data_IF_379840042829
#
_entry.id   IF_379840042829
#
_cell.length_a   1.000
_cell.length_b   1.000
_cell.length_c   1.000
_cell.angle_alpha   90.00
_cell.angle_beta   90.00
_cell.angle_gamma   90.00
#
_symmetry.space_group_name_H-M   'P 1'
#
loop_
_entity.id
_entity.type
_entity.pdbx_description
1 polymer ?
#
# COMPACT_ATOMS: atom_id res chain seq x y z
N UNK A 1 4.08 -19.13 -15.38
CA UNK A 1 2.79 -18.66 -14.39
C UNK A 1 1.58 -18.17 -14.60
N UNK A 2 1.51 -17.19 -15.41
CA UNK A 2 0.34 -17.07 -16.13
C UNK A 2 0.50 -17.17 -17.37
N UNK A 3 -0.67 -17.24 -18.43
CA UNK A 3 -0.69 -17.49 -19.72
C UNK A 3 -0.55 -16.33 -20.55
N UNK A 4 0.91 -16.41 -21.40
CA UNK A 4 1.52 -15.29 -22.02
C UNK A 4 0.11 -14.02 -22.81
N UNK A 5 -0.74 -14.91 -23.40
CA UNK A 5 -1.56 -14.28 -24.54
C UNK A 5 -2.74 -13.34 -23.13
N UNK A 6 -3.00 -13.80 -21.92
CA UNK A 6 -3.98 -13.51 -20.83
C UNK A 6 -2.89 -12.15 -20.19
N UNK A 7 -1.56 -12.20 -20.13
CA UNK A 7 -1.02 -11.16 -19.77
C UNK A 7 -0.69 -10.30 -21.06
N UNK A 8 -0.67 -10.75 -21.82
CA UNK A 8 -0.72 -9.45 -23.18
C UNK A 8 -1.60 -8.92 -23.16
N UNK A 9 -2.94 -9.43 -23.56
CA UNK A 9 -4.75 -8.81 -23.08
C UNK A 9 -4.52 -7.84 -22.09
N UNK A 10 -3.96 -8.43 -20.88
CA UNK A 10 -4.43 -7.38 -19.88
C UNK A 10 -3.71 -5.82 -20.00
N UNK A 11 -2.46 -6.59 -20.19
CA UNK A 11 -1.38 -5.43 -20.69
C UNK A 11 -1.84 -4.39 -20.62
N UNK A 12 -2.21 -4.52 -22.54
CA UNK A 12 -2.61 -3.78 -23.70
C UNK A 12 -3.94 -3.10 -23.12
N UNK A 13 -4.93 -3.47 -22.61
CA UNK A 13 -6.00 -3.08 -22.04
C UNK A 13 -5.80 -2.12 -21.13
N UNK A 14 -4.63 -2.02 -20.16
CA UNK A 14 -4.63 -1.42 -19.03
C UNK A 14 -3.07 -0.58 -19.53
N UNK A 15 -2.78 -0.26 -20.49
CA UNK A 15 -1.42 0.25 -20.75
C UNK A 15 -1.41 1.60 -20.13
N UNK A 16 -2.31 2.46 -20.33
CA UNK A 16 -2.16 4.09 -19.96
C UNK A 16 -2.14 3.76 -18.47
N UNK A 17 -3.23 3.30 -17.80
CA UNK A 17 -2.48 3.10 -16.19
C UNK A 17 -1.22 2.47 -15.97
N UNK A 18 -0.48 1.58 -16.42
CA UNK A 18 1.18 1.16 -16.03
C UNK A 18 1.82 2.74 -16.35
N UNK A 19 1.43 3.06 -17.37
CA UNK A 19 2.61 4.19 -17.71
C UNK A 19 2.13 5.60 -16.81
N UNK A 20 1.21 5.51 -16.59
CA UNK A 20 0.19 6.59 -15.34
C UNK A 20 1.49 6.33 -13.90
N UNK A 21 1.27 5.07 -13.82
CA UNK A 21 1.62 4.26 -12.26
C UNK A 21 3.33 4.54 -12.23
N UNK A 22 4.05 4.62 -13.43
CA UNK A 22 5.46 4.51 -13.77
C UNK A 22 5.94 5.92 -13.75
N UNK A 23 4.86 7.24 -14.18
CA UNK A 23 5.00 8.55 -14.18
C UNK A 23 5.04 8.67 -13.30
N UNK A 24 3.84 8.48 -12.31
CA UNK A 24 3.70 8.74 -10.68
C UNK A 24 5.06 8.34 -9.78
N UNK A 25 5.72 7.15 -10.19
CA UNK A 25 6.50 6.72 -9.54
C UNK A 25 8.06 7.66 -9.55
N UNK A 26 8.30 7.96 -10.96
CA UNK A 26 8.61 8.87 -11.10
C UNK A 26 8.78 10.28 -10.49
N UNK A 27 7.92 10.98 -10.28
CA UNK A 27 7.32 12.31 -9.50
C UNK A 27 8.08 12.02 -8.13
N UNK A 28 7.78 10.90 -7.85
CA UNK A 28 7.91 10.38 -6.08
C UNK A 28 9.14 10.47 -6.10
N UNK A 29 9.89 9.55 -6.63
CA UNK A 29 11.36 9.46 -6.52
C UNK A 29 12.49 10.70 -6.61
N UNK A 30 11.67 11.31 -7.51
CA UNK A 30 12.59 12.73 -7.76
C UNK A 30 12.15 13.67 -6.44
N UNK A 31 11.10 13.51 -5.87
CA UNK A 31 11.08 14.51 -4.39
C UNK A 31 11.38 13.33 -3.20
N UNK A 32 11.38 11.94 -3.08
CA UNK A 32 11.53 11.54 -1.77
C UNK A 32 12.99 10.61 -1.97
N UNK A 33 14.40 11.42 -1.83
CA UNK A 33 15.90 10.52 -1.79
C UNK A 33 15.57 9.68 -1.24
N UNK A 34 16.18 8.52 -1.75
CA UNK A 34 16.62 7.36 -1.16
C UNK A 34 15.01 6.58 -0.90
N UNK A 35 13.87 6.81 -1.25
CA UNK A 35 12.89 5.98 -1.02
C UNK A 35 12.48 5.01 -2.15
N UNK A 36 13.21 4.84 -3.54
CA UNK A 36 13.02 4.04 -4.24
C UNK A 36 12.59 3.09 -4.42
N UNK A 37 12.66 2.37 -3.19
CA UNK A 37 11.89 0.91 -2.56
C UNK A 37 10.56 0.79 -2.24
N UNK A 38 10.44 2.03 -1.40
CA UNK A 38 9.21 2.43 -0.79
C UNK A 38 8.58 2.58 -1.68
N UNK A 39 8.65 3.81 -2.62
CA UNK A 39 7.85 4.30 -3.96
C UNK A 39 7.48 2.76 -4.57
N UNK A 40 7.91 2.11 -5.23
CA UNK A 40 7.76 0.69 -6.14
C UNK A 40 6.71 0.04 -4.95
N UNK A 41 6.96 -0.24 -3.59
CA UNK A 41 6.21 -1.29 -2.91
C UNK A 41 4.91 -0.18 -2.69
N UNK A 42 4.64 0.85 -3.32
CA UNK A 42 3.28 1.92 -3.20
C UNK A 42 2.74 1.83 -4.45
N UNK A 43 3.76 1.67 -5.54
CA UNK A 43 3.13 1.62 -6.63
C UNK A 43 2.66 -0.19 -6.61
N UNK A 44 2.83 -1.19 -6.41
CA UNK A 44 2.23 -2.58 -6.34
C UNK A 44 1.34 -2.32 -5.28
N UNK A 45 1.90 -1.98 -4.20
CA UNK A 45 -0.10 -1.32 -3.67
C UNK A 45 -1.29 -1.45 -4.24
N UNK A 46 -0.69 -0.30 -4.02
CA UNK A 46 -1.87 0.38 -5.31
C UNK A 46 -2.63 -0.39 -6.97
N UNK A 47 -1.54 -0.82 -7.68
CA UNK A 47 -2.12 -1.75 -8.52
C UNK A 47 -2.76 -2.83 -7.96
N UNK A 48 -2.51 -3.62 -6.62
CA UNK A 48 -2.79 -4.96 -6.38
C UNK A 48 -4.13 -4.20 -5.19
N UNK A 49 -4.03 -3.33 -4.65
CA UNK A 49 -5.22 -3.06 -3.40
C UNK A 49 -4.90 -3.86 -2.13
N UNK A 50 -3.33 -4.27 -2.10
CA UNK A 50 -3.18 -4.89 -1.09
C UNK A 50 -2.70 -4.12 0.23
N UNK A 51 -2.77 -4.35 1.33
CA UNK A 51 -2.42 -3.31 2.20
C UNK A 51 -0.64 -3.34 2.88
N UNK A 52 -0.39 -2.14 2.96
CA UNK A 52 1.07 -1.31 2.52
C UNK A 52 1.41 -1.71 4.03
N UNK A 53 2.79 -2.08 4.96
CA UNK A 53 3.14 -1.05 5.71
C UNK A 53 4.80 -0.71 5.44
N UNK A 54 4.72 0.57 5.91
CA UNK A 54 6.36 1.44 6.10
C UNK A 54 7.00 0.49 7.68
N UNK A 55 8.06 0.25 7.55
CA UNK A 55 8.99 0.19 8.70
C UNK A 55 10.01 0.50 9.20
N UNK A 56 10.21 1.95 9.81
CA UNK A 56 11.57 2.50 10.04
C UNK A 56 11.81 3.63 10.75
N UNK A 57 13.07 4.09 11.39
CA UNK A 57 12.82 5.18 12.19
C UNK A 57 12.11 6.44 12.10
N UNK A 58 11.92 7.08 13.49
CA UNK A 58 11.38 8.57 13.13
C UNK A 58 11.62 9.27 12.42
N UNK A 59 10.65 10.14 11.60
CA UNK A 59 11.68 11.12 10.73
C UNK A 59 12.46 11.27 9.44
N UNK A 60 12.10 9.56 8.64
CA UNK A 60 12.47 8.92 7.59
C UNK A 60 10.74 9.49 6.34
N UNK A 61 10.23 10.25 6.91
CA UNK A 61 9.37 11.01 6.28
C UNK A 61 7.72 9.89 5.93
N UNK A 62 7.90 9.09 6.49
CA UNK A 62 6.67 8.31 6.10
C UNK A 62 5.84 8.95 5.87
N UNK A 63 5.09 9.63 6.81
CA UNK A 63 3.58 10.18 6.41
C UNK A 63 3.70 10.80 5.11
N UNK A 64 4.76 11.92 4.99
CA UNK A 64 5.03 13.06 3.60
C UNK A 64 4.59 12.38 2.92
N UNK A 65 5.21 11.64 2.18
CA UNK A 65 5.20 10.58 1.01
C UNK A 65 3.71 9.90 0.88
N UNK A 66 2.97 9.49 1.85
CA UNK A 66 1.37 9.03 1.62
C UNK A 66 0.85 10.51 1.27
N UNK A 67 1.43 11.40 2.19
CA UNK A 67 0.05 12.96 1.73
C UNK A 67 0.42 13.11 0.53
N UNK A 68 1.42 13.06 -0.07
CA UNK A 68 2.11 13.54 -1.62
C UNK A 68 1.61 12.85 -2.72
N UNK A 69 1.72 11.36 -2.27
CA UNK A 69 0.93 10.23 -3.51
C UNK A 69 -0.44 10.57 -3.12
N UNK A 70 -1.47 10.80 -2.04
CA UNK A 70 -2.72 11.38 -2.11
C UNK A 70 -3.36 12.63 -2.70
N UNK A 71 -1.73 13.73 -2.61
CA UNK A 71 -2.35 14.85 -3.21
C UNK A 71 -2.10 14.91 -4.60
N UNK A 72 -1.02 13.92 -5.34
CA UNK A 72 -0.84 13.46 -6.72
C UNK A 72 -1.90 13.03 -7.10
N UNK A 73 -2.41 12.36 -6.65
CA UNK A 73 -4.16 11.41 -6.83
C UNK A 73 -5.13 12.46 -6.87
N UNK A 74 -5.44 13.81 -6.18
CA UNK A 74 -6.12 15.06 -6.03
C UNK A 74 -6.75 14.41 -4.87
N UNK A 75 -6.82 13.44 -3.73
CA UNK A 75 -7.34 12.74 -2.70
C UNK A 75 -7.11 14.05 -1.49
N UNK A 76 -6.15 14.94 -1.50
CA UNK A 76 -5.86 15.82 -0.79
C UNK A 76 -6.04 16.92 -1.26
N UNK A 77 -6.48 18.10 -0.78
CA UNK A 77 -6.41 19.68 -1.23
C UNK A 77 -5.24 20.57 -0.81
N UNK A 78 -4.94 20.96 -1.85
CA UNK A 78 -3.49 22.10 -2.11
C UNK A 78 -3.26 22.74 -0.69
N UNK A 79 -4.20 23.13 0.11
CA UNK A 79 -3.81 23.94 1.49
C UNK A 79 -3.98 23.04 2.42
N UNK A 80 -4.65 21.59 2.33
CA UNK A 80 -4.38 21.10 3.25
C UNK A 80 -2.64 20.14 3.25
N UNK A 81 -2.68 19.90 1.90
CA UNK A 81 -1.42 19.33 1.72
C UNK A 81 -0.03 20.31 2.22
N UNK A 82 -0.05 21.82 1.91
CA UNK A 82 0.83 23.19 2.29
C UNK A 82 1.25 23.02 3.99
N UNK A 83 0.11 22.93 4.12
CA UNK A 83 -0.05 23.09 6.28
C UNK A 83 0.48 21.86 6.65
N UNK A 84 0.42 20.63 5.71
CA UNK A 84 0.68 19.47 6.51
C UNK A 84 -0.64 18.94 7.86
N UNK A 85 -1.31 19.53 7.19
CA UNK A 85 -2.52 19.17 7.93
C UNK A 85 -3.37 18.43 7.27
N UNK A 86 -3.91 17.31 8.17
CA UNK A 86 -4.99 16.59 7.19
C UNK A 86 -5.99 16.08 8.17
N UNK A 87 -5.42 16.49 9.67
CA UNK A 87 -6.75 17.12 10.76
C UNK A 87 -7.69 18.16 11.21
N UNK A 88 -8.84 18.02 10.32
CA UNK A 88 -9.69 18.85 11.29
C UNK A 88 -9.61 19.68 10.35
N UNK A 89 -10.02 19.32 8.91
CA UNK A 89 -10.81 20.34 7.99
C UNK A 89 -12.06 20.42 8.07
N UNK A 90 -12.62 21.13 9.09
CA UNK A 90 -14.29 21.86 8.91
C UNK A 90 -14.92 22.06 7.52
N UNK A 91 -13.22 22.18 6.46
CA UNK A 91 -13.39 22.60 5.17
C UNK A 91 -13.02 21.57 3.89
N UNK A 92 -12.12 20.89 4.11
CA UNK A 92 -11.73 19.31 3.14
C UNK A 92 -12.92 18.57 3.37
N UNK A 93 -14.07 18.83 2.42
CA UNK A 93 -15.22 18.04 2.03
C UNK A 93 -14.65 16.65 1.13
N UNK A 94 -13.46 16.32 1.12
CA UNK A 94 -12.76 15.69 0.60
C UNK A 94 -12.73 13.78 1.80
N UNK A 95 -13.52 13.31 2.02
CA UNK A 95 -14.28 12.26 2.68
C UNK A 95 -13.38 11.05 1.85
N UNK A 96 -12.46 11.56 1.05
CA UNK A 96 -11.79 10.08 0.02
C UNK A 96 -10.11 9.44 0.75
N UNK A 97 -10.25 10.42 1.35
CA UNK A 97 -8.41 10.81 2.35
C UNK A 97 -8.76 10.27 3.78
N UNK A 98 -8.81 9.42 4.63
CA UNK A 98 -8.47 9.18 6.05
C UNK A 98 -7.02 9.06 6.42
N UNK A 99 -6.16 9.73 7.67
CA UNK A 99 -5.41 9.62 7.92
C UNK A 99 -5.36 9.89 9.72
N UNK A 100 -4.73 8.76 10.46
CA UNK A 100 -4.87 8.88 11.73
C UNK A 100 -3.75 8.09 12.49
N UNK A 101 -3.08 8.81 13.61
CA UNK A 101 -2.07 8.56 14.33
C UNK A 101 -2.37 7.68 15.71
N UNK A 102 -1.79 6.54 15.12
CA UNK A 102 -2.56 5.49 16.12
C UNK A 102 -1.89 5.29 17.97
N UNK A 103 -2.55 5.47 19.01
CA UNK A 103 -1.99 5.45 20.43
C UNK A 103 -2.39 4.12 21.06
N UNK A 104 -2.15 3.49 22.52
CA UNK A 104 -2.65 2.57 22.88
C UNK A 104 -3.92 3.21 23.56
N UNK A 105 -4.41 4.50 23.60
CA UNK A 105 -5.46 4.92 24.21
C UNK A 105 -6.61 5.50 22.74
N UNK A 106 -6.32 5.43 21.78
CA UNK A 106 -7.20 5.39 20.19
C UNK A 106 -8.52 4.48 20.83
N UNK A 107 -9.61 5.17 20.86
CA UNK A 107 -10.51 4.87 20.84
C UNK A 107 -11.36 4.30 19.31
N UNK A 108 -12.21 3.43 19.27
CA UNK A 108 -13.48 3.25 18.18
C UNK A 108 -13.62 4.34 17.33
N UNK A 109 -14.15 5.33 18.29
CA UNK A 109 -15.26 6.31 18.20
C UNK A 109 -14.17 7.47 17.18
N UNK A 110 -13.15 7.65 17.37
CA UNK A 110 -12.11 8.43 16.91
C UNK A 110 -11.72 7.73 14.94
N UNK A 111 -11.63 7.04 14.82
CA UNK A 111 -11.74 5.84 13.70
C UNK A 111 -13.02 6.56 13.04
N UNK A 112 -14.14 5.60 13.65
CA UNK A 112 -15.34 5.48 12.95
C UNK A 112 -16.41 6.27 12.91
N UNK A 113 -16.06 7.46 14.21
CA UNK A 113 -17.24 8.49 14.56
C UNK A 113 -17.96 8.82 16.02
N UNK A 114 -18.10 9.38 16.62
CA UNK A 114 -19.41 9.35 17.75
C UNK A 114 -20.70 8.74 17.38
N UNK A 115 -21.47 8.68 17.88
CA UNK A 115 -23.08 8.60 18.09
C UNK A 115 -23.67 9.70 18.05
N UNK A 116 -24.60 10.21 17.26
CA UNK A 116 -25.62 11.49 17.09
C UNK A 116 -26.17 11.20 18.40
N UNK A 117 -25.86 12.36 19.42
CA UNK A 117 -26.88 12.32 20.76
C UNK A 117 -28.40 13.21 20.21
N UNK A 118 -28.04 14.09 19.45
CA UNK A 118 -29.18 14.55 19.03
C UNK A 118 -30.27 13.76 18.09
N UNK A 119 -29.66 12.42 17.58
CA UNK A 119 -30.74 11.78 16.97
C UNK A 119 -31.26 10.48 17.94
N UNK A 120 -30.10 10.01 19.31
CA UNK A 120 -30.25 9.27 20.08
C UNK A 120 -31.18 10.08 21.09
N UNK A 121 -31.47 11.46 21.44
CA UNK A 121 -32.75 11.78 22.14
C UNK A 121 -33.50 12.22 21.31
N UNK A 122 -33.44 11.95 19.74
CA UNK A 122 -34.99 12.27 18.67
C UNK A 122 -36.14 11.27 19.10
N UNK A 123 -37.19 11.86 18.20
CA UNK A 123 -38.62 10.82 18.29
C UNK A 123 -38.65 10.06 16.90
N UNK A 124 -38.21 9.54 16.70
CA UNK A 124 -38.22 8.18 17.36
C UNK A 124 -36.68 8.29 17.91
N UNK A 125 -36.25 7.63 18.42
CA UNK A 125 -34.82 7.33 19.29
C UNK A 125 -33.82 7.02 18.11
N UNK A 126 -33.31 6.90 17.28
CA UNK A 126 -32.09 6.56 16.42
C UNK A 126 -30.66 6.86 16.89
N UNK A 127 -30.33 5.28 17.02
CA UNK A 127 -28.63 5.45 17.00
C UNK A 127 -27.89 5.57 15.68
N UNK A 128 -27.09 6.83 15.64
CA UNK A 128 -26.55 6.72 14.22
C UNK A 128 -25.23 7.11 14.55
N UNK A 129 -24.01 7.34 14.27
CA UNK A 129 -22.64 7.58 13.85
C UNK A 129 -23.12 8.87 13.38
N UNK A 130 -21.96 9.71 13.47
CA UNK A 130 -21.85 10.89 12.67
C UNK A 130 -20.31 10.27 11.34
N UNK A 131 -20.51 10.71 10.65
CA UNK A 131 -19.53 9.33 9.17
C UNK A 131 -18.67 10.33 8.89
N UNK A 132 -19.26 11.70 8.99
CA UNK A 132 -18.25 12.74 7.92
C UNK A 132 -16.77 12.67 8.35
N UNK A 133 -16.30 12.22 7.25
CA UNK A 133 -14.70 12.38 7.29
C UNK A 133 -13.96 10.97 8.15
N UNK A 134 -14.63 10.37 8.86
CA UNK A 134 -14.68 9.07 9.00
C UNK A 134 -14.10 7.76 8.56
N UNK A 135 -13.17 6.81 8.77
CA UNK A 135 -12.38 5.69 7.82
C UNK A 135 -12.82 4.80 6.98
N UNK A 136 -14.26 4.80 7.49
CA UNK A 136 -15.02 4.05 6.78
C UNK A 136 -15.82 4.55 5.18
N UNK A 137 -15.41 6.03 5.30
CA UNK A 137 -15.97 6.86 4.03
C UNK A 137 -14.52 6.68 2.78
N UNK A 138 -13.48 7.00 3.76
CA UNK A 138 -12.35 6.98 2.88
C UNK A 138 -11.93 5.82 1.84
N UNK A 139 -11.36 6.79 0.24
CA UNK A 139 -10.87 5.30 -0.47
C UNK A 139 -9.55 5.17 -0.16
N UNK A 140 -8.81 6.24 0.55
CA UNK A 140 -7.28 5.82 0.91
C UNK A 140 -7.37 5.94 2.23
N UNK A 141 -6.86 4.89 3.15
CA UNK A 141 -6.62 5.11 4.68
C UNK A 141 -5.18 5.39 4.94
N UNK A 142 -5.10 5.92 5.81
CA UNK A 142 -3.04 5.79 6.41
C UNK A 142 -3.03 5.70 8.00
N UNK A 143 -2.71 4.68 8.63
CA UNK A 143 -2.63 4.64 10.02
C UNK A 143 -1.29 4.44 10.26
N UNK A 144 -1.01 5.77 11.00
CA UNK A 144 0.52 5.89 12.07
C UNK A 144 0.62 5.42 13.13
N UNK A 145 1.84 4.91 13.42
CA UNK A 145 1.98 3.90 14.70
C UNK A 145 1.20 2.80 14.34
N UNK A 146 0.77 2.11 13.72
CA UNK A 146 -0.62 1.08 13.96
C UNK A 146 0.12 0.09 14.73
N UNK A 147 1.06 -0.31 15.22
CA UNK A 147 1.35 -1.27 15.97
C UNK A 147 1.09 -0.75 17.37
N UNK A 148 1.33 0.23 17.58
CA UNK A 148 0.68 0.88 19.03
C UNK A 148 -0.79 0.77 19.26
N UNK A 149 -1.50 0.75 18.49
CA UNK A 149 -3.37 0.48 19.03
C UNK A 149 -3.07 -0.51 20.21
N UNK A 150 -4.62 -0.46 20.18
CA UNK A 150 -5.03 -1.45 21.48
C UNK A 150 -5.75 -2.45 20.57
N UNK A 151 -5.55 -3.55 21.68
CA UNK A 151 -5.85 -4.76 20.72
C UNK A 151 -7.63 -4.69 19.94
N UNK A 152 -8.47 -4.01 20.81
CA UNK A 152 -9.67 -4.00 20.55
C UNK A 152 -9.68 -3.20 19.00
N UNK A 153 -8.94 -2.33 18.72
CA UNK A 153 -8.60 -1.27 17.35
C UNK A 153 -8.35 -2.37 16.56
N UNK A 154 -7.07 -3.06 16.87
CA UNK A 154 -6.61 -4.14 15.90
C UNK A 154 -8.13 -5.03 15.24
N UNK A 155 -8.60 -5.57 16.09
CA UNK A 155 -9.56 -6.70 15.59
C UNK A 155 -10.27 -5.87 14.72
N UNK A 156 -10.93 -4.66 15.21
CA UNK A 156 -11.58 -3.85 14.49
C UNK A 156 -11.19 -3.26 12.59
N UNK A 157 -10.08 -3.37 12.94
CA UNK A 157 -9.13 -3.55 11.77
C UNK A 157 -9.01 -4.45 10.44
N UNK A 158 -8.88 -5.91 11.21
CA UNK A 158 -8.75 -6.81 10.92
C UNK A 158 -9.96 -7.15 9.94
N UNK A 159 -10.89 -7.06 10.16
CA UNK A 159 -12.11 -6.83 9.80
C UNK A 159 -12.48 -5.94 8.09
N UNK A 160 -12.32 -4.65 8.87
CA UNK A 160 -12.04 -3.41 7.98
C UNK A 160 -11.31 -3.66 6.96
N UNK A 161 -9.92 -3.98 6.79
CA UNK A 161 -8.80 -4.32 6.04
C UNK A 161 -9.22 -5.73 5.06
N UNK A 162 -9.20 -6.97 5.40
CA UNK A 162 -9.36 -8.41 5.35
C UNK A 162 -11.25 -8.58 4.31
N UNK A 163 -12.14 -7.97 4.55
CA UNK A 163 -13.35 -7.91 3.90
C UNK A 163 -14.16 -6.60 3.41
N UNK A 164 -13.26 -5.32 3.82
CA UNK A 164 -13.74 -4.22 3.68
C UNK A 164 -14.89 -4.09 3.71
N UNK A 165 -15.31 -3.95 4.52
CA UNK A 165 -16.63 -4.49 5.43
C UNK A 165 -16.25 -3.42 6.79
N UNK A 166 -17.44 -2.70 7.09
CA UNK A 166 -17.56 -2.21 8.57
C UNK A 166 -18.96 -2.65 9.28
N UNK A 167 -18.66 -3.28 10.81
CA UNK A 167 -19.52 -4.13 11.60
C UNK A 167 -19.83 -2.71 12.34
N UNK A 168 -21.42 -2.54 12.45
CA UNK A 168 -21.92 -1.54 13.16
C UNK A 168 -23.32 -2.22 13.53
N UNK A 169 -23.51 -2.80 14.91
CA UNK A 169 -24.57 -3.31 15.47
C UNK A 169 -24.88 -3.82 14.67
N UNK A 170 -24.42 -5.17 14.48
CA UNK A 170 -25.19 -5.93 13.53
C UNK A 170 -25.30 -5.85 12.53
N UNK A 171 -25.04 -4.78 12.20
CA UNK A 171 -25.70 -3.86 10.35
C UNK A 171 -24.10 -4.38 10.00
N UNK A 172 -23.85 -4.52 8.78
CA UNK A 172 -22.43 -5.10 7.86
C UNK A 172 -22.85 -4.66 6.17
N UNK A 173 -22.02 -3.58 6.27
CA UNK A 173 -21.84 -2.56 4.74
C UNK A 173 -20.29 -2.87 4.08
N UNK A 174 -20.31 -2.85 3.05
CA UNK A 174 -19.04 -2.71 2.67
C UNK A 174 -18.47 -0.89 2.74
N UNK A 175 -17.17 -0.82 2.63
CA UNK A 175 -16.81 0.36 2.44
C UNK A 175 -15.94 0.53 1.51
N UNK A 176 -15.71 1.82 1.10
CA UNK A 176 -15.09 2.41 -0.35
C UNK A 176 -13.20 2.25 -0.16
N UNK A 177 -12.95 1.74 0.69
CA UNK A 177 -11.70 1.71 0.91
C UNK A 177 -11.13 0.87 -0.47
N UNK A 178 -9.93 1.51 -1.03
CA UNK A 178 -9.63 1.17 -2.33
C UNK A 178 -7.92 0.66 -2.06
N UNK A 179 -6.87 1.66 -0.83
CA UNK A 179 -5.93 1.63 -0.77
C UNK A 179 -5.86 1.65 0.82
N UNK A 180 -4.90 1.02 1.62
CA UNK A 180 -4.36 1.20 2.90
C UNK A 180 -2.92 0.85 3.10
N UNK A 181 -2.40 2.17 3.51
CA UNK A 181 -0.85 1.84 3.96
C UNK A 181 -0.57 2.59 5.71
N UNK A 182 0.46 2.11 6.36
CA UNK A 182 0.35 2.17 7.82
C UNK A 182 1.99 2.00 7.81
N UNK A 183 1.95 2.69 9.12
CA UNK A 183 3.87 2.89 9.40
C UNK A 183 3.96 2.73 10.41
N UNK A 184 4.97 2.42 10.88
CA UNK A 184 5.42 2.03 12.43
C UNK A 184 7.03 2.47 12.55
N UNK A 185 7.91 2.52 13.75
CA UNK A 185 8.83 3.20 13.82
C UNK A 185 9.54 1.33 13.66
N UNK A 186 8.99 0.34 14.24
CA UNK A 186 9.45 -0.78 14.89
C UNK A 186 8.48 -2.14 14.33
N UNK A 187 9.09 -3.37 13.85
CA UNK A 187 8.10 -4.40 13.55
C UNK A 187 7.60 -4.94 14.95
N UNK A 188 6.24 -5.21 14.89
CA UNK A 188 5.92 -6.11 16.62
C UNK A 188 6.60 -7.00 17.04
N UNK A 189 6.90 -7.06 17.90
CA UNK A 189 7.34 -8.04 18.87
C UNK A 189 6.38 -8.82 20.02
N UNK A 190 5.13 -8.13 20.17
CA UNK A 190 4.44 -9.26 20.70
C UNK A 190 3.80 -10.54 19.89
N UNK A 191 3.51 -11.55 20.14
CA UNK A 191 3.05 -12.60 19.45
C UNK A 191 1.64 -12.45 19.10
N UNK A 192 0.28 -11.54 20.24
CA UNK A 192 -0.47 -11.42 19.71
C UNK A 192 -0.50 -10.42 18.62
N UNK A 193 0.25 -9.48 18.34
CA UNK A 193 0.15 -8.94 17.33
C UNK A 193 0.61 -9.63 15.62
N UNK A 194 1.04 -10.94 15.70
CA UNK A 194 1.83 -11.44 14.30
C UNK A 194 0.60 -11.18 13.23
N UNK A 195 -0.79 -11.96 13.69
CA UNK A 195 -2.21 -12.62 13.12
C UNK A 195 -2.06 -10.98 12.22
N UNK A 196 -1.84 -9.84 13.04
CA UNK A 196 -2.32 -8.54 12.44
C UNK A 196 -1.13 -7.74 11.66
N UNK A 197 -0.03 -8.30 11.92
CA UNK A 197 0.99 -8.22 10.80
C UNK A 197 1.03 -9.17 9.66
N UNK A 198 0.59 -9.88 9.96
CA UNK A 198 0.46 -11.04 8.56
C UNK A 198 -0.53 -10.35 7.80
N UNK A 199 -1.01 -9.39 7.90
CA UNK A 199 -2.71 -9.00 6.71
C UNK A 199 -1.70 -7.63 6.01
N UNK A 200 -0.71 -6.92 6.16
CA UNK A 200 0.11 -6.26 5.26
C UNK A 200 1.08 -7.34 4.39
N UNK A 201 0.97 -7.62 3.62
CA UNK A 201 1.64 -8.27 2.23
C UNK A 201 2.83 -7.82 1.72
N UNK A 202 2.63 -5.81 1.78
CA UNK A 202 3.65 -5.42 1.25
C UNK A 202 4.17 -4.78 2.59
N UNK A 203 5.25 -4.54 2.77
CA UNK A 203 6.49 -4.60 3.98
C UNK A 203 7.67 -3.70 2.70
N UNK A 204 7.58 -2.30 3.25
CA UNK A 204 8.94 -1.65 2.88
C UNK A 204 9.81 -0.89 4.22
N UNK A 205 10.54 -1.32 4.24
CA UNK A 205 11.34 -1.08 5.42
C UNK A 205 12.66 0.48 5.14
N UNK A 206 12.52 1.48 5.86
CA UNK A 206 13.50 2.59 5.60
C UNK A 206 14.16 2.36 6.79
N UNK A 207 15.41 3.01 6.56
CA UNK A 207 16.49 3.42 6.87
C UNK A 207 17.04 4.99 6.93
N UNK A 208 17.50 5.62 7.88
CA UNK A 208 18.28 7.08 7.98
C UNK A 208 19.25 7.28 6.54
N UNK A 209 19.24 7.94 5.65
CA UNK A 209 20.08 8.21 5.02
C UNK A 209 22.05 7.87 5.64
N UNK A 210 22.81 7.07 4.61
CA UNK A 210 23.79 7.25 5.65
C UNK A 210 24.55 8.34 5.30
N UNK A 211 25.93 8.48 6.69
CA UNK A 211 26.51 9.55 6.68
C UNK A 211 27.74 9.80 5.71
N UNK A 212 27.26 9.83 4.63
CA UNK A 212 27.99 9.83 3.58
C UNK A 212 27.82 12.27 2.69
N UNK A 213 28.76 12.29 2.30
CA UNK A 213 28.97 13.73 2.65
C UNK A 213 28.06 14.47 1.35
N UNK A 214 28.21 13.34 0.17
CA UNK A 214 27.13 13.52 -1.29
C UNK A 214 25.56 13.22 -0.97
N UNK A 215 25.47 12.04 -0.45
CA UNK A 215 24.09 11.62 -0.05
C UNK A 215 23.22 12.60 0.72
N UNK A 216 24.09 13.07 1.54
CA UNK A 216 23.49 14.27 2.60
C UNK A 216 23.28 15.57 1.99
N UNK A 217 24.09 15.93 1.41
CA UNK A 217 24.28 16.94 0.33
C UNK A 217 22.61 17.42 -0.23
N UNK A 218 22.69 15.61 -0.76
CA UNK A 218 21.33 15.73 -2.26
C UNK A 218 19.80 15.38 -1.48
N UNK A 219 20.00 14.94 -0.40
CA UNK A 219 18.93 14.42 0.91
C UNK A 219 18.58 16.08 1.51
N UNK A 220 19.58 16.61 1.67
CA UNK A 220 19.10 17.90 2.40
C UNK A 220 18.55 19.44 1.05
N UNK A 221 19.16 18.89 0.20
CA UNK A 221 18.79 19.74 -0.64
C UNK A 221 17.03 19.38 -0.99
N UNK A 222 16.67 18.24 -1.10
CA UNK A 222 15.90 17.78 -1.77
C UNK A 222 14.53 17.72 -0.63
N UNK A 223 14.88 17.06 0.80
CA UNK A 223 13.90 17.22 1.82
C UNK A 223 13.88 18.81 2.51
N UNK A 224 14.69 19.92 2.15
CA UNK A 224 14.40 21.70 2.17
C UNK A 224 13.42 22.03 1.07
N UNK A 225 13.78 21.77 -0.12
CA UNK A 225 12.88 21.79 -1.12
C UNK A 225 11.21 21.55 -0.80
N UNK A 226 11.22 20.04 -0.52
CA UNK A 226 9.67 19.79 -0.21
C UNK A 226 9.43 20.24 1.20
N UNK A 227 10.17 20.72 2.36
CA UNK A 227 9.41 21.04 3.41
C UNK A 227 9.20 22.63 3.34
N UNK A 228 9.61 23.48 2.90
CA UNK A 228 9.58 24.49 2.93
C UNK A 228 8.73 25.02 1.83
N UNK A 229 9.10 24.91 0.22
CA UNK A 229 8.31 25.12 -0.69
C UNK A 229 7.57 23.78 -1.62
N UNK A 230 7.01 22.67 -1.29
CA UNK A 230 6.15 22.06 -1.61
C UNK A 230 5.59 21.80 -3.12
N UNK A 231 6.03 21.83 -3.91
CA UNK A 231 5.31 22.00 -5.25
C UNK A 231 4.43 20.94 -5.56
N UNK A 232 3.05 22.15 -5.16
CA UNK A 232 1.45 22.25 -6.04
C UNK A 232 1.99 22.21 -7.52
N UNK A 233 2.03 20.89 -8.01
CA UNK A 233 1.68 20.82 -9.46
C UNK A 233 0.58 20.69 -9.88
N UNK A 234 -0.13 21.30 -10.04
CA UNK A 234 -1.51 20.70 -10.75
C UNK A 234 -1.32 20.68 -12.24
N UNK A 235 -0.93 20.24 -12.71
CA UNK A 235 -0.63 20.00 -13.97
C UNK A 235 -0.27 18.48 -13.85
N UNK A 236 0.74 17.77 -12.73
CA UNK A 236 0.93 16.58 -12.33
C UNK A 236 -0.54 15.98 -11.77
N UNK A 237 -1.33 16.71 -10.96
CA UNK A 237 -2.59 16.95 -9.96
C UNK A 237 -3.71 16.14 -11.06
N UNK A 238 -3.63 16.99 -12.55
CA UNK A 238 -4.58 16.63 -13.42
C UNK A 238 -4.28 15.47 -13.89
N UNK A 239 -3.09 14.93 -14.26
CA UNK A 239 -2.53 14.07 -14.76
C UNK A 239 -2.85 12.91 -14.11
N UNK A 240 -2.55 12.65 -13.07
CA UNK A 240 -3.11 10.93 -12.08
C UNK A 240 -4.25 11.57 -11.29
N UNK A 241 -5.03 12.72 -11.09
CA UNK A 241 -6.50 12.32 -10.75
C UNK A 241 -7.40 11.13 -11.45
N UNK A 242 -7.19 10.70 -12.57
CA UNK A 242 -7.81 9.50 -13.55
C UNK A 242 -7.10 8.12 -12.82
N UNK A 243 -6.14 8.12 -12.52
CA UNK A 243 -5.47 7.03 -12.12
C UNK A 243 -6.02 6.11 -11.04
N UNK A 244 -6.81 6.29 -9.91
CA UNK A 244 -7.25 5.65 -8.98
C UNK A 244 -8.55 5.26 -9.62
N UNK A 245 -9.28 5.43 -10.79
CA UNK A 245 -9.94 4.54 -11.58
C UNK A 245 -9.66 3.81 -12.41
N UNK A 246 -8.42 4.12 -13.14
CA UNK A 246 -7.93 2.80 -13.64
C UNK A 246 -7.12 2.19 -12.94
N UNK A 247 -6.70 1.71 -11.70
CA UNK A 247 -6.32 1.02 -10.54
C UNK A 247 -7.51 0.19 -10.24
N UNK A 248 -8.31 0.31 -10.21
CA UNK A 248 -9.93 -0.33 -10.12
C UNK A 248 -10.03 -1.21 -11.05
N UNK A 249 -9.84 -0.46 -12.08
CA UNK A 249 -10.38 -0.93 -13.39
C UNK A 249 -9.45 -2.02 -13.66
N UNK A 250 -8.62 -1.80 -13.35
CA UNK A 250 -7.20 -3.03 -13.28
C UNK A 250 -7.72 -4.20 -12.85
N UNK A 251 -7.89 -4.15 -11.63
CA UNK A 251 -8.16 -5.09 -10.38
C UNK A 251 -9.27 -6.27 -10.34
N UNK A 252 -10.41 -4.96 -10.98
CA UNK A 252 -11.61 -5.88 -11.42
C UNK A 252 -11.70 -6.47 -12.79
N UNK A 253 -10.76 -6.12 -14.03
CA UNK A 253 -10.49 -6.73 -14.57
C UNK A 253 -9.61 -8.10 -14.81
N UNK A 254 -8.92 -8.22 -13.80
CA UNK A 254 -8.33 -9.33 -12.84
C UNK A 254 -8.66 -10.09 -12.54
N UNK A 255 -9.86 -9.44 -11.35
CA UNK A 255 -10.64 -10.79 -10.98
C UNK A 255 -11.74 -11.35 -12.12
N UNK A 256 -12.20 -10.67 -13.10
CA UNK A 256 -13.12 -10.88 -13.99
C UNK A 256 -13.15 -12.10 -14.78
N UNK A 257 -11.43 -12.03 -15.33
CA UNK A 257 -10.91 -12.93 -16.27
C UNK A 257 -10.17 -14.08 -15.49
N UNK A 258 -10.15 -13.76 -14.09
CA UNK A 258 -9.82 -15.28 -13.21
C UNK A 258 -10.87 -16.18 -13.17
N UNK A 259 -12.68 -15.31 -13.11
CA UNK A 259 -13.74 -16.29 -12.84
C UNK A 259 -13.90 -16.32 -13.80
N UNK A 260 -13.56 -15.95 -15.54
CA UNK A 260 -13.84 -16.34 -16.62
C UNK A 260 -12.92 -17.23 -16.71
N UNK A 261 -12.05 -17.60 -16.17
CA UNK A 261 -10.74 -19.10 -16.75
C UNK A 261 -10.20 -18.25 -17.66
N UNK A 262 -10.13 -17.16 -18.18
CA UNK A 262 -9.17 -16.65 -19.18
C UNK A 262 -7.89 -16.02 -18.39
N UNK A 263 -7.52 -15.93 -16.89
CA UNK A 263 -6.57 -15.57 -16.58
C UNK A 263 -6.29 -16.62 -15.78
N UNK A 264 -5.65 -17.67 -15.77
CA UNK A 264 -4.78 -18.85 -14.90
C UNK A 264 -3.74 -19.23 -14.78
N UNK A 265 -3.45 -19.83 -13.19
CA UNK A 265 -2.19 -20.21 -13.39
C UNK A 265 -1.36 -21.58 -13.98
N UNK A 266 -0.91 -21.86 -14.75
CA UNK A 266 0.28 -22.87 -15.63
C UNK A 266 0.50 -23.92 -14.47
N UNK A 267 0.42 -24.41 -14.04
CA UNK A 267 0.67 -25.15 -13.08
C UNK A 267 2.29 -26.14 -13.32
N UNK A 268 2.68 -25.94 -14.77
CA UNK A 268 3.97 -26.99 -15.13
C UNK A 268 5.29 -25.92 -15.39
N UNK A 269 4.58 -24.46 -15.03
CA UNK A 269 5.79 -23.36 -15.23
C UNK A 269 6.79 -23.85 -14.19
N UNK A 270 8.28 -23.57 -14.72
CA UNK A 270 9.40 -24.27 -13.88
C UNK A 270 9.65 -23.04 -12.97
N UNK A 271 9.27 -21.22 -12.97
CA UNK A 271 9.20 -20.94 -12.08
C UNK A 271 8.76 -21.26 -10.79
N UNK A 272 7.87 -22.49 -10.77
CA UNK A 272 7.67 -22.93 -9.77
C UNK A 272 8.62 -23.37 -8.58
N UNK A 273 9.43 -23.82 -9.54
CA UNK A 273 10.83 -24.54 -8.73
C UNK A 273 11.44 -23.24 -7.66
N UNK A 274 12.16 -22.44 -8.45
CA UNK A 274 12.39 -21.35 -7.95
C UNK A 274 11.52 -20.40 -7.04
N UNK A 275 10.32 -20.44 -7.18
CA UNK A 275 9.81 -19.88 -5.58
C UNK A 275 9.43 -20.83 -4.94
N UNK A 276 9.05 -21.69 -5.13
CA UNK A 276 9.43 -23.05 -4.02
C UNK A 276 10.41 -23.25 -3.11
N UNK A 277 12.13 -23.39 -4.18
CA UNK A 277 13.71 -22.90 -3.30
C UNK A 277 13.02 -21.92 -2.65
N UNK A 278 13.26 -20.73 -3.13
CA UNK A 278 13.04 -19.38 -1.82
C UNK A 278 12.09 -19.36 -0.86
N UNK A 279 11.05 -19.65 -0.92
CA UNK A 279 10.43 -19.81 -0.14
C UNK A 279 10.61 -21.07 1.37
N UNK A 280 11.13 -21.76 0.70
CA UNK A 280 11.86 -23.16 2.09
C UNK A 280 13.26 -22.85 2.44
N UNK A 281 13.97 -22.21 1.46
CA UNK A 281 14.55 -21.12 2.16
C UNK A 281 14.80 -19.72 2.78
N UNK A 282 13.75 -19.03 2.63
CA UNK A 282 12.73 -17.93 3.50
C UNK A 282 12.40 -18.69 4.89
N UNK A 283 11.76 -19.41 4.73
CA UNK A 283 10.94 -20.64 6.07
C UNK A 283 12.19 -21.24 6.90
N UNK A 284 13.59 -21.45 6.12
CA UNK A 284 14.29 -22.64 7.21
C UNK A 284 15.37 -21.55 7.50
N UNK A 285 15.47 -20.03 7.29
CA UNK A 285 16.19 -18.97 7.78
C UNK A 285 15.33 -17.93 8.43
N UNK A 286 13.98 -18.59 9.17
CA UNK A 286 12.97 -17.53 10.12
C UNK A 286 12.59 -16.18 9.06
N UNK A 287 12.84 -15.93 8.15
CA UNK A 287 13.04 -14.41 7.64
C UNK A 287 11.67 -14.16 6.99
N UNK A 288 10.89 -15.01 7.09
CA UNK A 288 9.12 -15.17 6.60
C UNK A 288 9.10 -16.66 6.67
N UNK A 289 7.24 -17.11 7.07
CA UNK A 289 6.69 -17.75 7.38
C UNK A 289 5.73 -18.29 6.08
N UNK A 290 5.91 -16.94 5.52
CA UNK A 290 5.01 -16.82 4.11
C UNK A 290 3.68 -17.76 4.16
N UNK A 291 2.25 -17.35 4.46
CA UNK A 291 1.60 -18.53 4.48
C UNK A 291 0.95 -18.40 3.58
N UNK A 292 0.52 -19.54 3.25
CA UNK A 292 -0.54 -20.13 2.25
C UNK A 292 -1.09 -18.87 1.62
N UNK A 293 -2.01 -18.18 2.47
CA UNK A 293 -2.56 -16.66 2.11
C UNK A 293 -2.01 -15.46 1.64
N UNK A 294 -0.83 -15.31 1.88
CA UNK A 294 0.33 -14.35 1.41
C UNK A 294 1.09 -15.11 0.34
N UNK A 295 1.28 -16.39 -0.34
CA UNK A 295 1.88 -16.60 -1.23
C UNK A 295 0.82 -16.69 -2.41
N UNK A 296 -0.57 -16.82 -2.51
CA UNK A 296 -1.69 -16.60 -2.84
C UNK A 296 -1.95 -15.11 -3.74
N UNK A 297 -1.86 -14.17 -2.37
CA UNK A 297 -1.56 -13.08 -2.64
C UNK A 297 -0.45 -11.96 -3.45
N UNK A 298 0.87 -12.68 -3.31
CA UNK A 298 1.84 -12.80 -3.76
C UNK A 298 1.74 -12.91 -5.38
N UNK A 299 0.97 -14.07 -5.71
CA UNK A 299 1.00 -14.53 -6.93
C UNK A 299 0.47 -13.12 -7.91
N UNK A 300 -0.34 -12.10 -7.45
CA UNK A 300 -0.97 -11.15 -8.25
C UNK A 300 -0.17 -9.86 -7.47
N UNK A 301 0.76 -9.51 -6.95
CA UNK A 301 2.38 -8.96 -6.83
C UNK A 301 2.81 -8.87 -7.89
N UNK A 302 3.21 -10.51 -8.78
CA UNK A 302 4.63 -10.84 -8.90
C UNK A 302 3.61 -10.57 -10.84
N UNK A 303 2.56 -10.71 -10.84
CA UNK A 303 2.08 -10.41 -12.10
C UNK A 303 1.88 -8.92 -11.94
N UNK A 304 1.92 -7.82 -11.16
CA UNK A 304 1.63 -6.40 -11.46
C UNK A 304 3.16 -5.94 -11.35
N UNK A 305 4.02 -6.66 -10.95
CA UNK A 305 5.58 -6.36 -11.45
C UNK A 305 5.50 -6.72 -12.86
N UNK A 306 5.69 -7.65 -13.34
CA UNK A 306 5.88 -8.20 -14.69
C UNK A 306 5.36 -7.38 -15.19
N UNK A 307 3.71 -6.67 -15.37
CA UNK A 307 3.27 -5.63 -16.59
C UNK A 307 4.34 -4.46 -16.31
N UNK A 308 4.42 -3.86 -14.78
CA UNK A 308 4.99 -2.52 -14.64
C UNK A 308 6.31 -2.76 -15.46
N UNK A 309 7.01 -3.98 -15.41
CA UNK A 309 8.71 -4.37 -15.73
C UNK A 309 8.28 -4.24 -17.51
N UNK A 310 7.36 -4.70 -18.07
CA UNK A 310 6.96 -4.57 -19.40
C UNK A 310 6.55 -3.16 -20.08
N UNK A 311 6.11 -2.53 -19.13
CA UNK A 311 5.69 -1.27 -19.63
C UNK A 311 6.93 -0.46 -19.75
N UNK A 312 7.95 -0.48 -19.06
CA UNK A 312 9.20 0.04 -18.55
C UNK A 312 9.75 0.11 -19.83
N UNK A 313 10.37 -1.60 -20.04
CA UNK A 313 11.11 -1.77 -20.59
C UNK A 313 10.64 -1.98 -22.52
N UNK A 314 9.25 -1.26 -22.24
CA UNK A 314 8.48 -1.67 -23.97
C UNK A 314 9.03 -2.80 -24.42
N UNK A 315 8.47 -3.93 -23.39
CA UNK A 315 8.82 -5.31 -24.10
C UNK A 315 7.38 -5.88 -23.90
N UNK A 316 7.16 -6.95 -24.36
CA UNK A 316 6.07 -7.51 -24.19
C UNK A 316 5.87 -8.88 -22.75
N UNK A 317 4.63 -8.67 -21.94
CA UNK A 317 4.43 -9.28 -20.90
C UNK A 317 4.55 -10.59 -20.82
N UNK A 318 5.78 -10.99 -19.81
CA UNK A 318 6.04 -12.23 -19.33
C UNK A 318 6.59 -12.11 -17.74
N UNK A 319 6.31 -13.30 -17.43
CA UNK A 319 6.66 -13.36 -15.96
C UNK A 319 7.78 -14.12 -16.11
N UNK A 320 9.21 -13.62 -15.44
CA UNK A 320 10.60 -14.37 -15.51
C UNK A 320 11.13 -14.31 -13.99
N UNK A 321 12.08 -15.11 -14.00
CA UNK A 321 12.22 -15.22 -12.43
C UNK A 321 12.83 -14.07 -11.63
N UNK A 322 13.29 -13.23 -12.21
CA UNK A 322 13.46 -11.57 -11.30
C UNK A 322 12.24 -10.84 -11.01
N UNK A 323 11.12 -11.19 -11.54
CA UNK A 323 9.77 -10.52 -11.22
C UNK A 323 9.42 -11.09 -9.68
N UNK A 324 10.03 -12.56 -9.51
CA UNK A 324 10.12 -13.55 -7.79
C UNK A 324 10.67 -12.41 -6.86
N UNK A 325 11.79 -11.69 -7.22
CA UNK A 325 12.13 -11.00 -6.46
C UNK A 325 11.57 -10.01 -5.62
N UNK A 326 10.05 -9.24 -6.05
CA UNK A 326 9.26 -8.77 -4.80
C UNK A 326 8.94 -9.60 -3.77
N UNK A 327 8.85 -11.03 -3.78
CA UNK A 327 8.90 -11.40 -2.45
C UNK A 327 10.09 -11.35 -1.93
N UNK A 328 11.37 -10.99 -2.01
CA UNK A 328 12.36 -10.62 -1.58
C UNK A 328 12.38 -9.22 -0.90
N UNK A 329 11.88 -8.56 -1.79
CA UNK A 329 12.18 -6.80 -1.53
C UNK A 329 11.00 -6.84 -0.61
N UNK A 330 9.65 -7.31 -0.30
CA UNK A 330 8.75 -6.27 0.19
C UNK A 330 7.72 -7.44 1.02
N UNK A 331 8.16 -9.01 1.12
CA UNK A 331 7.36 -9.80 1.71
C UNK A 331 8.22 -10.68 3.07
N UNK A 332 9.12 -10.16 3.31
CA UNK A 332 10.40 -10.44 4.47
C UNK A 332 9.29 -9.88 5.68
N UNK A 333 9.58 -10.86 6.61
CA UNK A 333 9.34 -10.72 8.28
C UNK A 333 10.48 -9.67 8.77
N UNK A 334 11.77 -10.77 8.65
CA UNK A 334 12.92 -10.57 9.18
C UNK A 334 13.94 -9.75 8.24
N UNK A 335 15.16 -9.45 8.47
CA UNK A 335 16.22 -8.61 8.14
C UNK A 335 17.39 -10.20 7.49
N UNK A 336 17.74 -9.87 6.75
CA UNK A 336 19.13 -10.74 6.70
C UNK A 336 19.58 -10.23 4.83
N UNK A 337 20.25 -9.49 5.03
CA UNK A 337 21.26 -9.03 3.38
C UNK A 337 21.79 -10.27 3.20
N UNK A 338 22.51 -10.96 3.57
CA UNK A 338 23.52 -12.11 3.11
C UNK A 338 22.91 -13.01 2.29
N UNK A 339 21.22 -13.60 2.81
CA UNK A 339 20.69 -14.14 2.67
C UNK A 339 19.75 -14.12 1.38
N UNK A 340 19.13 -12.76 1.31
CA UNK A 340 18.15 -12.07 0.26
C UNK A 340 19.36 -11.62 -0.76
N UNK A 341 20.47 -11.30 -0.73
CA UNK A 341 21.34 -11.82 -1.86
C UNK A 341 21.65 -12.41 -2.70
N UNK A 342 22.33 -13.70 -2.01
CA UNK A 342 22.25 -15.17 -2.24
C UNK A 342 21.46 -15.81 -3.09
N UNK A 343 19.52 -15.29 -2.81
CA UNK A 343 18.24 -15.73 -3.01
C UNK A 343 18.36 -15.19 -4.51
N UNK A 344 18.29 -13.67 -4.36
CA UNK A 344 18.51 -13.08 -5.98
C UNK A 344 19.57 -13.26 -7.06
N UNK A 345 21.24 -13.39 -6.48
CA UNK A 345 21.59 -14.31 -7.53
C UNK A 345 21.27 -15.55 -8.37
N UNK A 346 20.31 -16.17 -7.28
CA UNK A 346 19.66 -17.59 -8.03
C UNK A 346 18.49 -17.56 -9.02
N UNK A 347 17.69 -15.98 -8.83
CA UNK A 347 16.88 -15.84 -9.73
C UNK A 347 17.43 -14.61 -11.07
N UNK A 348 18.78 -14.56 -10.96
CA UNK A 348 19.13 -14.18 -11.93
C UNK A 348 19.99 -14.95 -12.83
N UNK A 349 19.91 -16.10 -12.48
CA UNK A 349 20.82 -17.51 -13.27
C UNK A 349 19.47 -18.11 -14.26
#
# INVERSE_FOLDING_TARGET
MFQAEALKSLHDGHRTTFESVLALQDVLNARFYGMDRTVECMMLAALTGEPMVMIGPPGTAKSRIIRSFCHLLGLVGNDAFARGDTAGAEESKNEAYFEYLLTQFTEPSELFGQFDLARIFGKPPVLVREENGMMQKAQVVFLDEVFNASSAILNALLTFMNERKFHDRGKVRRVPLRLLFAASNHTPREEGLGAFYDRFLLRSRLNNAPADPERLAVLLSAAWAETHAPKLDEADRRRFAPLMEGLEDFRDAVDRRTKDGKLQIERDDPLFRHLADMVAELRRKDLSQMSNRRLVKFAGVILAAALLRATREKAAPRITAADLGVVLDFGLDAEDDSTVRKLRAHLDR
#
